data_IF_208642939504
#
_entry.id   IF_208642939504
#
_cell.length_a   1.000
_cell.length_b   1.000
_cell.length_c   1.000
_cell.angle_alpha   90.00
_cell.angle_beta   90.00
_cell.angle_gamma   90.00
#
_symmetry.space_group_name_H-M   'P 1'
#
loop_
_entity.id
_entity.type
_entity.pdbx_description
1 polymer ?
#
# COMPACT_ATOMS: atom_id res chain seq x y z
N UNK A 1 0.23 -15.76 4.18
CA UNK A 1 0.20 -15.41 5.41
C UNK A 1 0.78 -13.86 6.36
N UNK A 2 2.08 -13.82 5.61
CA UNK A 2 2.86 -12.50 5.99
C UNK A 2 2.56 -11.32 5.33
N UNK A 3 2.19 -11.68 4.09
CA UNK A 3 1.74 -10.40 2.99
C UNK A 3 0.25 -9.91 3.88
N UNK A 4 -0.62 -10.96 3.34
CA UNK A 4 -1.96 -10.93 4.18
C UNK A 4 -2.36 -10.28 5.74
N UNK A 5 -1.26 -10.31 6.56
CA UNK A 5 -1.66 -10.23 7.63
C UNK A 5 -0.66 -8.56 7.89
N UNK A 6 0.39 -8.69 6.96
CA UNK A 6 0.66 -7.30 6.77
C UNK A 6 -0.05 -5.72 6.48
N UNK A 7 -0.78 -6.25 5.04
CA UNK A 7 -1.27 -5.58 4.31
C UNK A 7 -3.16 -5.05 4.47
N UNK A 8 -3.84 -6.49 5.14
CA UNK A 8 -4.86 -6.33 5.59
C UNK A 8 -5.33 -6.54 7.27
N UNK A 9 -4.78 -6.84 7.49
CA UNK A 9 -4.50 -7.69 8.90
C UNK A 9 -6.25 -8.33 9.33
N UNK A 10 -6.07 -8.22 10.65
CA UNK A 10 -7.45 -8.75 10.65
C UNK A 10 -8.78 -7.62 10.97
N UNK A 11 -9.54 -7.23 9.75
CA UNK A 11 -9.86 -6.15 9.99
C UNK A 11 -11.77 -6.57 9.46
N UNK A 12 -12.39 -6.59 9.90
CA UNK A 12 -13.85 -6.54 9.09
C UNK A 12 -14.12 -5.20 8.82
N UNK A 13 -14.88 -4.55 7.69
CA UNK A 13 -15.63 -2.96 7.47
C UNK A 13 -17.09 -3.40 7.82
N UNK A 14 -17.92 -2.33 8.42
CA UNK A 14 -19.48 -1.95 8.03
C UNK A 14 -19.14 -1.83 6.77
N UNK A 15 -20.16 -2.34 5.76
CA UNK A 15 -20.87 -2.31 4.20
C UNK A 15 -21.01 -0.81 3.89
N UNK A 16 -21.39 0.08 4.55
CA UNK A 16 -22.28 1.37 4.30
C UNK A 16 -20.81 2.45 4.68
N UNK A 17 -20.49 2.42 6.59
CA UNK A 17 -19.61 3.40 6.43
C UNK A 17 -18.06 3.22 6.32
N UNK A 18 -17.96 1.95 5.89
CA UNK A 18 -16.73 1.13 6.12
C UNK A 18 -15.72 1.72 7.21
N UNK A 19 -16.79 1.25 8.47
CA UNK A 19 -15.94 1.61 9.97
C UNK A 19 -15.55 0.10 9.97
N UNK A 20 -14.16 0.08 10.92
CA UNK A 20 -14.04 -1.31 11.39
C UNK A 20 -14.85 -2.02 12.24
N UNK A 21 -14.74 -3.54 11.95
CA UNK A 21 -15.90 -4.22 12.71
C UNK A 21 -14.78 -4.64 13.88
N UNK A 22 -14.68 -5.48 14.57
CA UNK A 22 -13.93 -6.41 15.48
C UNK A 22 -14.61 -7.38 15.28
N UNK A 23 -14.05 -8.29 14.33
CA UNK A 23 -14.13 -9.79 14.01
C UNK A 23 -14.02 -10.93 15.01
N UNK A 24 -12.98 -11.03 15.70
CA UNK A 24 -12.10 -11.86 16.76
C UNK A 24 -12.10 -10.86 18.12
N UNK A 25 -12.55 -11.23 19.03
CA UNK A 25 -12.53 -10.57 20.42
C UNK A 25 -11.31 -10.20 20.91
N UNK A 26 -11.23 -8.62 21.05
CA UNK A 26 -9.96 -8.64 21.91
C UNK A 26 -8.92 -8.25 20.73
N UNK A 27 -9.57 -8.54 19.15
CA UNK A 27 -8.40 -7.89 18.22
C UNK A 27 -8.93 -6.42 17.14
N UNK A 28 -8.63 -5.54 17.28
CA UNK A 28 -8.72 -4.38 16.70
C UNK A 28 -7.68 -4.15 15.54
N UNK A 29 -8.56 -3.19 14.38
CA UNK A 29 -7.55 -2.56 13.42
C UNK A 29 -7.01 -1.59 14.18
N UNK A 30 -5.77 -0.98 13.86
CA UNK A 30 -4.93 0.25 14.25
C UNK A 30 -4.89 0.65 13.22
N UNK A 31 -4.82 2.43 13.77
CA UNK A 31 -5.13 3.46 12.77
C UNK A 31 -4.57 3.42 11.14
N UNK A 32 -2.93 2.68 11.63
CA UNK A 32 -1.83 3.01 10.55
C UNK A 32 -1.50 1.54 10.47
N UNK A 33 -3.01 0.89 10.20
CA UNK A 33 -2.89 -1.17 10.14
C UNK A 33 -1.58 -1.33 9.98
N UNK A 34 -1.13 -2.30 9.27
CA UNK A 34 0.35 -2.76 9.68
C UNK A 34 1.68 -2.21 8.57
N UNK A 35 0.63 -0.59 8.15
CA UNK A 35 1.79 -0.01 7.55
C UNK A 35 2.67 0.44 8.29
N UNK A 36 2.10 0.93 9.42
CA UNK A 36 2.65 1.63 10.52
C UNK A 36 3.78 0.87 11.87
N UNK A 37 4.10 1.52 12.42
CA UNK A 37 4.27 0.97 14.07
C UNK A 37 3.04 0.54 14.47
N UNK A 38 2.79 -0.20 15.24
CA UNK A 38 1.52 -0.56 15.75
C UNK A 38 1.15 0.44 16.88
N UNK A 39 1.92 0.60 17.81
CA UNK A 39 1.75 1.91 18.89
C UNK A 39 1.92 3.25 18.19
N UNK A 40 2.52 3.56 16.95
CA UNK A 40 2.01 5.11 16.49
C UNK A 40 1.23 5.61 16.08
N UNK A 41 0.48 6.58 17.32
CA UNK A 41 -0.39 7.82 17.76
C UNK A 41 -0.09 8.56 16.92
N UNK A 42 -1.07 9.75 16.21
CA UNK A 42 -1.37 10.48 15.17
C UNK A 42 -0.32 11.50 15.37
N UNK A 43 -0.55 11.84 16.90
CA UNK A 43 0.16 13.24 17.25
C UNK A 43 1.53 12.64 17.26
N UNK A 44 1.91 11.15 17.83
CA UNK A 44 3.47 11.39 17.77
C UNK A 44 3.99 11.10 16.20
N UNK A 45 2.94 10.81 15.06
CA UNK A 45 3.73 10.99 14.01
C UNK A 45 3.77 12.13 13.44
N UNK A 46 2.55 12.96 13.34
CA UNK A 46 2.82 14.41 13.44
C UNK A 46 4.23 15.14 13.51
N UNK A 47 4.82 15.08 14.99
CA UNK A 47 5.92 15.31 15.95
C UNK A 47 7.10 14.63 14.95
N UNK A 48 7.11 13.61 15.07
CA UNK A 48 8.58 12.66 13.77
C UNK A 48 8.65 13.43 12.91
N UNK A 49 7.30 13.89 12.06
CA UNK A 49 7.92 14.19 10.79
C UNK A 49 8.06 15.51 10.68
N UNK A 50 7.42 16.27 11.84
CA UNK A 50 7.85 17.65 11.82
C UNK A 50 9.62 17.38 12.55
N UNK A 51 10.15 16.75 13.33
CA UNK A 51 11.70 16.77 13.34
C UNK A 51 11.84 16.39 12.44
N UNK A 52 11.55 15.36 11.63
CA UNK A 52 12.47 15.27 10.59
C UNK A 52 12.67 15.82 9.37
N UNK A 53 11.77 16.37 9.48
CA UNK A 53 11.91 18.10 8.65
C UNK A 53 12.56 19.20 9.10
N UNK A 54 12.60 19.40 10.06
CA UNK A 54 13.79 20.33 10.62
C UNK A 54 15.13 19.47 10.51
N UNK A 55 15.41 18.67 10.81
CA UNK A 55 16.58 17.89 10.38
C UNK A 55 17.04 17.56 8.96
N UNK A 56 16.18 18.18 8.18
CA UNK A 56 16.27 17.82 6.96
C UNK A 56 16.29 16.77 5.85
N UNK A 57 15.74 15.76 6.80
CA UNK A 57 15.17 14.83 5.94
C UNK A 57 14.03 14.12 4.94
N UNK A 58 14.19 15.73 4.20
CA UNK A 58 13.15 15.69 3.30
C UNK A 58 12.58 14.00 2.34
N UNK A 59 13.56 13.58 1.67
CA UNK A 59 13.40 12.56 0.58
C UNK A 59 12.97 11.43 1.51
N UNK A 60 13.18 11.14 2.93
CA UNK A 60 12.87 10.17 3.56
C UNK A 60 11.35 10.36 3.93
N UNK A 61 10.83 11.49 4.35
CA UNK A 61 9.33 12.10 4.62
C UNK A 61 8.87 11.64 3.44
N UNK A 62 9.09 12.35 2.46
CA UNK A 62 8.37 12.21 1.04
C UNK A 62 8.20 10.34 0.95
N UNK A 63 8.98 9.42 0.94
CA UNK A 63 8.66 7.79 0.78
C UNK A 63 7.63 7.89 2.08
N UNK A 64 8.21 8.06 3.54
CA UNK A 64 7.27 7.75 4.16
C UNK A 64 5.61 7.97 3.83
N UNK A 65 5.67 8.93 3.66
CA UNK A 65 3.61 9.57 3.44
C UNK A 65 3.80 9.09 1.88
N UNK A 66 4.68 8.31 0.98
CA UNK A 66 3.60 7.33 -0.11
C UNK A 66 2.97 6.58 -0.32
N UNK A 67 2.26 6.27 -0.55
CA UNK A 67 1.36 5.12 -0.74
C UNK A 67 1.73 3.85 -0.65
N UNK A 68 3.30 3.23 -1.12
CA UNK A 68 3.60 1.88 -1.45
C UNK A 68 4.84 1.96 -0.33
N UNK A 69 4.89 1.90 0.62
CA UNK A 69 6.04 1.68 1.65
C UNK A 69 5.17 1.42 3.17
N UNK A 70 6.12 0.30 3.63
CA UNK A 70 6.22 0.32 5.08
C UNK A 70 6.78 1.31 5.56
N UNK A 71 6.25 1.13 6.74
CA UNK A 71 6.85 2.44 8.01
C UNK A 71 7.44 2.00 9.07
N UNK A 72 8.82 1.60 9.72
CA UNK A 72 9.29 0.88 10.81
C UNK A 72 10.00 2.46 11.29
N UNK A 73 10.03 1.67 12.92
CA UNK A 73 10.56 3.01 13.82
C UNK A 73 12.51 2.67 13.29
N UNK A 74 13.17 3.70 13.31
CA UNK A 74 14.55 4.19 13.30
C UNK A 74 14.97 5.22 14.37
N UNK A 75 15.44 4.51 15.49
CA UNK A 75 15.84 5.58 16.51
C UNK A 75 14.36 6.46 16.91
N UNK A 76 15.01 7.54 16.91
CA UNK A 76 13.55 8.64 17.32
C UNK A 76 12.83 9.15 15.92
N UNK A 77 13.29 8.47 14.94
CA UNK A 77 12.74 8.84 13.55
C UNK A 77 11.98 7.26 13.15
N UNK A 78 11.45 7.48 11.64
CA UNK A 78 10.82 6.30 11.11
C UNK A 78 11.70 6.51 9.90
N UNK A 79 11.35 5.27 9.36
CA UNK A 79 12.16 4.63 7.90
C UNK A 79 10.66 4.65 7.12
N UNK A 80 11.38 4.37 6.21
CA UNK A 80 10.35 3.77 4.95
C UNK A 80 10.51 2.91 3.76
N UNK A 81 10.28 1.63 3.95
CA UNK A 81 10.41 0.50 3.09
C UNK A 81 9.85 0.39 2.23
N UNK A 82 10.12 0.43 0.77
CA UNK A 82 9.56 0.25 -0.86
C UNK A 82 8.83 -1.19 -0.49
N UNK A 83 7.56 -1.66 -1.03
CA UNK A 83 6.84 -2.61 -1.08
C UNK A 83 7.41 -4.08 -1.52
N UNK A 84 8.31 -3.87 -2.90
CA UNK A 84 9.26 -4.58 -3.46
C UNK A 84 10.17 -4.71 -2.54
N UNK A 85 11.22 -4.09 -1.70
CA UNK A 85 11.93 -4.45 -0.62
C UNK A 85 11.43 -5.60 0.36
N UNK A 86 10.23 -5.04 1.08
CA UNK A 86 9.60 -5.80 2.24
C UNK A 86 9.15 -6.85 2.02
N UNK A 87 8.39 -7.41 0.53
CA UNK A 87 7.56 -8.24 0.46
C UNK A 87 8.55 -8.79 -0.77
N UNK A 88 10.06 -8.58 -0.90
CA UNK A 88 10.42 -9.24 -2.07
C UNK A 88 10.05 -10.91 -2.20
N UNK A 89 10.46 -11.69 -0.86
CA UNK A 89 9.80 -12.86 -1.88
C UNK A 89 8.84 -13.58 -1.79
N UNK A 90 7.54 -12.86 -0.99
CA UNK A 90 6.52 -12.74 -1.61
C UNK A 90 6.09 -12.59 -2.92
N UNK A 91 6.19 -11.39 -3.48
CA UNK A 91 5.87 -10.72 -4.25
C UNK A 91 6.87 -11.70 -5.61
N UNK A 92 7.74 -11.92 -5.54
CA UNK A 92 8.51 -12.79 -6.78
C UNK A 92 8.19 -14.39 -6.35
N UNK A 93 7.28 -15.03 -5.49
CA UNK A 93 6.86 -15.93 -5.77
C UNK A 93 5.35 -15.70 -5.98
N UNK A 94 4.47 -14.64 -6.18
CA UNK A 94 3.57 -14.49 -6.73
C UNK A 94 3.30 -14.26 -8.35
N UNK A 95 4.73 -13.39 -8.12
CA UNK A 95 5.08 -13.54 -9.70
C UNK A 95 5.23 -14.47 -10.57
N UNK A 96 6.17 -15.25 -9.92
CA UNK A 96 6.23 -16.38 -11.04
C UNK A 96 4.91 -17.62 -10.77
N UNK A 97 4.22 -17.37 -9.80
CA UNK A 97 3.24 -18.19 -10.23
C UNK A 97 2.21 -17.70 -11.34
N UNK A 98 1.90 -16.70 -11.84
CA UNK A 98 1.14 -15.51 -12.39
C UNK A 98 1.93 -16.35 -13.72
N UNK A 99 3.64 -15.72 -13.88
CA UNK A 99 4.00 -15.89 -15.04
C UNK A 99 3.56 -17.53 -15.77
N UNK A 100 4.05 -18.65 -14.61
CA UNK A 100 3.59 -19.93 -15.13
C UNK A 100 1.97 -20.38 -15.41
N UNK A 101 1.04 -19.17 -14.90
CA UNK A 101 -0.25 -19.30 -15.33
C UNK A 101 -0.46 -18.61 -17.02
N UNK A 102 0.59 -18.09 -16.92
CA UNK A 102 0.37 -16.91 -18.52
C UNK A 102 0.88 -17.83 -19.55
N UNK A 103 1.55 -18.63 -19.28
CA UNK A 103 2.34 -19.65 -19.76
C UNK A 103 1.52 -21.08 -20.41
N UNK A 104 0.22 -21.55 -19.62
CA UNK A 104 -0.82 -22.08 -19.93
C UNK A 104 -2.35 -21.64 -20.21
N UNK A 105 -1.96 -20.00 -20.36
CA UNK A 105 -3.19 -19.57 -20.88
C UNK A 105 -2.92 -19.86 -22.50
N UNK A 106 -4.78 -19.81 -22.88
CA UNK A 106 -5.10 -20.16 -24.30
C UNK A 106 -5.70 -19.09 -24.89
N UNK A 107 -5.61 -17.75 -24.13
CA UNK A 107 -6.22 -16.85 -24.15
C UNK A 107 -5.14 -15.32 -24.32
N UNK A 108 -4.74 -14.87 -25.57
CA UNK A 108 -3.86 -14.13 -25.79
C UNK A 108 -4.05 -12.99 -24.97
N UNK A 109 -5.15 -11.90 -24.74
CA UNK A 109 -5.67 -11.29 -24.26
C UNK A 109 -5.13 -11.55 -22.36
N UNK A 110 -5.49 -12.42 -22.11
CA UNK A 110 -5.60 -13.01 -20.99
C UNK A 110 -3.78 -13.17 -20.82
N UNK A 111 -3.26 -14.02 -21.40
CA UNK A 111 -2.13 -14.08 -21.37
C UNK A 111 -0.83 -12.84 -20.65
N UNK A 112 -1.10 -12.03 -22.09
CA UNK A 112 -0.62 -10.62 -21.47
C UNK A 112 -1.05 -10.00 -20.73
N UNK A 113 -2.25 -9.84 -19.86
CA UNK A 113 -2.45 -8.89 -18.83
C UNK A 113 -1.56 -10.30 -17.57
N UNK A 114 -1.77 -11.21 -17.49
CA UNK A 114 -0.90 -12.11 -16.52
C UNK A 114 0.34 -11.47 -16.33
N UNK A 115 1.16 -11.32 -17.86
CA UNK A 115 2.50 -11.09 -18.27
C UNK A 115 2.61 -9.51 -17.52
N UNK A 116 1.54 -8.36 -17.61
CA UNK A 116 1.75 -7.17 -16.57
C UNK A 116 1.48 -7.03 -15.46
N UNK A 117 0.47 -7.76 -15.37
CA UNK A 117 0.08 -7.85 -13.53
C UNK A 117 1.37 -8.49 -12.68
N UNK A 118 2.61 -9.55 -13.41
CA UNK A 118 3.30 -10.20 -12.55
C UNK A 118 4.58 -8.65 -12.94
N UNK A 119 4.40 -8.00 -13.46
CA UNK A 119 5.37 -6.66 -13.56
C UNK A 119 5.20 -6.04 -12.93
N UNK A 120 3.82 -5.70 -12.52
CA UNK A 120 3.50 -4.72 -11.70
C UNK A 120 3.81 -5.09 -10.24
N UNK A 121 3.37 -5.93 -10.19
CA UNK A 121 4.30 -6.65 -8.26
C UNK A 121 5.48 -6.64 -8.28
N UNK A 122 6.37 -6.57 -9.38
CA UNK A 122 8.33 -7.05 -9.58
C UNK A 122 8.41 -5.59 -9.35
N UNK A 123 7.82 -4.24 -9.24
CA UNK A 123 8.05 -3.15 -9.90
C UNK A 123 8.11 -1.81 -8.89
N UNK A 124 6.61 -2.25 -8.39
CA UNK A 124 6.07 -1.45 -7.29
C UNK A 124 6.11 0.19 -8.32
N UNK A 125 5.68 0.46 -9.30
CA UNK A 125 5.58 1.62 -10.34
C UNK A 125 4.31 1.33 -10.59
N UNK A 126 3.37 2.58 -11.12
CA UNK A 126 2.27 3.10 -10.71
C UNK A 126 2.01 2.53 -12.20
N UNK A 127 2.59 3.23 -13.39
CA UNK A 127 2.74 2.74 -14.20
C UNK A 127 2.09 1.62 -15.19
N UNK A 128 3.17 -0.09 -14.70
CA UNK A 128 2.55 -1.02 -14.71
C UNK A 128 1.93 -1.22 -14.37
N UNK A 129 0.61 -0.49 -13.32
CA UNK A 129 -0.55 -0.68 -12.45
C UNK A 129 -1.32 -0.22 -13.91
N UNK A 130 -0.67 0.87 -14.15
CA UNK A 130 -2.13 1.48 -15.73
C UNK A 130 -1.70 0.25 -16.62
N UNK A 131 -0.79 -0.35 -16.91
CA UNK A 131 -0.82 -1.26 -17.84
C UNK A 131 -1.11 -2.52 -17.60
N UNK A 132 -1.62 -3.13 -17.05
CA UNK A 132 -2.37 -3.87 -16.36
C UNK A 132 -3.27 -3.66 -16.48
N UNK A 133 -3.82 -2.68 -16.22
CA UNK A 133 -5.59 -2.13 -15.72
C UNK A 133 -5.90 -1.94 -17.47
N UNK A 134 -5.17 -1.76 -18.67
CA UNK A 134 -5.47 -1.68 -19.76
C UNK A 134 -5.56 -2.63 -20.33
N UNK A 135 -4.92 -3.93 -20.04
CA UNK A 135 -5.31 -5.17 -20.62
C UNK A 135 -5.99 -5.94 -20.07
N UNK A 136 -6.18 -5.58 -18.53
CA UNK A 136 -7.52 -6.06 -18.42
C UNK A 136 -8.80 -5.52 -18.57
N UNK A 137 -9.07 -4.21 -18.67
CA UNK A 137 -10.31 -3.57 -19.28
C UNK A 137 -10.44 -4.52 -21.05
N UNK A 138 -9.54 -5.52 -21.30
CA UNK A 138 -9.93 -4.97 -23.12
C UNK A 138 -10.14 -6.99 -23.06
N UNK A 139 -10.07 -7.60 -21.40
CA UNK A 139 -10.79 -8.82 -21.74
C UNK A 139 -12.45 -8.79 -21.36
N UNK A 140 -12.55 -8.23 -21.88
CA UNK A 140 -14.45 -8.10 -21.86
C UNK A 140 -14.97 -9.52 -21.72
N UNK A 141 -14.67 -10.75 -22.66
CA UNK A 141 -14.64 -11.95 -23.11
C UNK A 141 -14.11 -13.21 -22.46
N UNK A 142 -12.87 -13.00 -21.75
CA UNK A 142 -12.07 -14.41 -21.09
C UNK A 142 -12.95 -14.76 -20.60
N UNK A 143 -12.78 -16.03 -20.06
CA UNK A 143 -13.64 -16.90 -19.52
C UNK A 143 -12.81 -17.09 -18.00
N UNK A 144 -11.91 -16.88 -18.10
CA UNK A 144 -11.43 -16.17 -16.49
C UNK A 144 -10.72 -15.25 -16.19
N UNK A 145 -10.79 -14.26 -14.92
CA UNK A 145 -10.78 -13.09 -14.28
C UNK A 145 -9.84 -13.21 -12.94
N UNK A 146 -9.02 -12.85 -12.78
CA UNK A 146 -8.01 -12.18 -11.05
C UNK A 146 -7.80 -10.74 -11.19
N UNK A 147 -7.28 -9.85 -10.57
CA UNK A 147 -6.95 -8.66 -9.91
C UNK A 147 -5.95 -8.94 -8.71
N UNK A 148 -4.64 -8.30 -8.98
CA UNK A 148 -3.75 -8.02 -7.32
C UNK A 148 -3.77 -6.61 -7.99
N UNK A 149 -4.78 -5.70 -6.96
CA UNK A 149 -4.58 -4.53 -7.12
C UNK A 149 -4.53 -4.06 -5.51
N UNK A 150 -4.75 -2.42 -5.56
CA UNK A 150 -4.60 -1.84 -4.68
C UNK A 150 -5.71 -1.37 -4.59
N UNK A 151 -6.61 -1.88 -3.59
CA UNK A 151 -8.13 -1.64 -2.84
C UNK A 151 -8.08 -0.40 -1.85
N UNK A 152 -9.20 0.45 -1.94
CA UNK A 152 -9.82 1.75 -0.98
C UNK A 152 -10.00 1.58 -0.02
N UNK A 153 -8.79 0.78 0.54
CA UNK A 153 -8.94 0.46 2.07
C UNK A 153 -7.40 1.23 2.45
N UNK A 154 -7.64 2.42 3.09
CA UNK A 154 -6.59 3.26 3.42
C UNK A 154 -6.40 3.52 4.88
N UNK A 155 -5.05 3.29 5.31
CA UNK A 155 -4.98 3.73 6.60
C UNK A 155 -5.68 5.05 7.12
N UNK A 156 -6.03 5.10 8.52
CA UNK A 156 -6.55 6.02 9.63
C UNK A 156 -5.49 7.36 9.80
N UNK A 157 -4.30 6.99 9.45
CA UNK A 157 -3.15 7.36 10.80
C UNK A 157 -2.49 8.88 9.58
N UNK A 158 -2.47 8.46 7.88
CA UNK A 158 -2.13 9.20 7.08
C UNK A 158 -2.93 10.56 6.83
N UNK A 159 -4.01 10.40 6.49
CA UNK A 159 -4.90 11.79 7.01
C UNK A 159 -5.19 12.32 7.92
N UNK A 160 -4.67 12.24 9.21
CA UNK A 160 -4.60 12.95 10.39
C UNK A 160 -3.50 14.02 10.22
N UNK A 161 -2.89 13.93 9.49
CA UNK A 161 -1.87 14.84 9.26
C UNK A 161 -2.28 16.03 8.44
N UNK A 162 -3.07 16.11 7.61
CA UNK A 162 -3.90 17.36 7.45
C UNK A 162 -4.96 18.34 8.07
N UNK A 163 -4.85 17.28 9.33
CA UNK A 163 -5.74 18.25 10.58
C UNK A 163 -5.17 19.54 10.99
N UNK A 164 -3.44 19.00 11.13
CA UNK A 164 -2.05 19.76 11.72
C UNK A 164 -1.85 21.23 10.54
N UNK A 165 -2.72 21.86 11.14
CA UNK A 165 -2.55 22.89 9.97
C UNK A 165 -0.88 23.96 9.31
N UNK A 166 -0.48 23.70 10.59
CA UNK A 166 0.88 23.87 10.48
C UNK A 166 1.84 23.02 9.55
N UNK A 167 1.97 21.95 9.76
CA UNK A 167 2.61 21.14 9.30
C UNK A 167 1.86 20.42 7.68
N UNK A 168 0.70 20.49 7.40
CA UNK A 168 0.22 20.76 6.13
C UNK A 168 0.76 21.50 4.74
N UNK A 169 0.30 22.83 6.15
CA UNK A 169 1.12 23.96 4.57
C UNK A 169 2.48 23.97 4.50
N UNK A 170 3.55 22.85 5.36
CA UNK A 170 4.82 23.10 5.87
C UNK A 170 4.90 21.96 4.68
N UNK A 171 4.57 20.96 4.48
CA UNK A 171 4.43 19.80 3.18
C UNK A 171 4.25 20.37 2.29
N UNK A 172 3.18 20.90 1.76
CA UNK A 172 3.02 21.59 0.40
C UNK A 172 4.18 22.35 -0.05
N UNK A 173 4.44 23.42 1.02
CA UNK A 173 5.35 24.60 0.49
C UNK A 173 6.34 23.16 -0.07
N UNK A 174 6.83 22.10 0.77
CA UNK A 174 8.04 21.19 -0.15
C UNK A 174 7.79 20.12 -0.78
N UNK A 175 6.40 20.16 -2.16
CA UNK A 175 5.55 19.86 -2.68
C UNK A 175 6.02 18.65 -2.09
N UNK A 176 5.50 17.64 -0.90
CA UNK A 176 5.35 16.89 -0.47
C UNK A 176 3.44 16.40 -0.07
N UNK A 177 2.60 15.78 -1.05
CA UNK A 177 1.75 15.31 -0.69
C UNK A 177 1.77 13.64 0.09
N UNK A 178 0.86 14.05 1.27
CA UNK A 178 0.57 12.50 1.77
C UNK A 178 -0.19 11.95 1.47
N UNK A 179 -0.06 10.50 0.82
CA UNK A 179 -0.62 9.68 0.11
C UNK A 179 -1.05 8.44 1.15
N UNK A 180 -2.48 8.05 1.61
CA UNK A 180 -2.46 6.94 2.64
C UNK A 180 -2.04 5.73 2.08
N UNK A 181 -2.10 4.91 3.16
CA UNK A 181 -1.63 3.61 2.75
C UNK A 181 -2.52 2.85 1.91
N UNK A 182 -2.57 2.18 0.83
CA UNK A 182 -3.10 1.22 -0.04
C UNK A 182 -3.10 0.08 0.42
N UNK A 183 -4.39 -1.01 0.84
CA UNK A 183 -4.25 -2.32 0.75
C UNK A 183 -4.32 -2.96 -0.30
N UNK A 184 -3.57 -4.13 -0.66
CA UNK A 184 -3.52 -4.93 -1.83
C UNK A 184 -4.54 -6.01 -1.63
N UNK A 185 -5.76 -5.93 -2.44
CA UNK A 185 -6.63 -7.09 -2.87
C UNK A 185 -6.47 -8.03 -3.74
N UNK A 186 -6.42 -8.99 -3.30
CA UNK A 186 -6.86 -10.11 -4.03
C UNK A 186 -8.07 -10.75 -4.38
#
# INVERSE_FOLDING_TARGET
LKLFNSLNGVAGYNGIDKEPVEIFEGIKMQAGCNFYPSNLSAEELSAIIEAMLDAGHIEEVKKILSARTMVRRNGDFLKAIDYTEYFADEFSEIANEIECAAHFATDDLFKDFLGWQAQALLQNNEEMDILADKHWARMQESPLEFTISRENYEDKLTPTLFDNKKLSKRLSELSIAPVPKDMLGI
#
